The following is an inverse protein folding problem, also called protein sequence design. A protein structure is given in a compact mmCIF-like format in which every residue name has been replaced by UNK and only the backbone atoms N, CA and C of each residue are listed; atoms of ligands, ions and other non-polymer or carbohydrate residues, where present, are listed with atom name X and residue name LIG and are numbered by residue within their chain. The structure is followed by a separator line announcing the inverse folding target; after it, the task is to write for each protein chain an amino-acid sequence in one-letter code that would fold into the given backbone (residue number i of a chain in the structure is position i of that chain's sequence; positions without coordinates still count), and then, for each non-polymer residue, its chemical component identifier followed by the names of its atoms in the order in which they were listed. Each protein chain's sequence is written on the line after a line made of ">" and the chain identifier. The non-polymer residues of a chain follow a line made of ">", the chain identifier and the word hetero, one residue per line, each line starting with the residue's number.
data_IF_362164531347
#
_entry.id   IF_362164531347
#
_cell.length_a   1.000
_cell.length_b   1.000
_cell.length_c   1.000
_cell.angle_alpha   90.00
_cell.angle_beta   90.00
_cell.angle_gamma   90.00
#
_symmetry.space_group_name_H-M   'P 1'
#
loop_
_entity.id
_entity.type
_entity.pdbx_description
1 polymer ?
#
# COMPACT_ATOMS: atom_id res chain seq x y z
N UNK A 1 11.65 1.33 -8.73
CA UNK A 1 10.79 2.30 -9.38
C UNK A 1 11.57 2.15 -10.63
N UNK A 2 10.90 2.20 -11.76
CA UNK A 2 11.32 1.73 -13.04
C UNK A 2 11.77 2.82 -13.71
N UNK A 3 11.60 4.23 -13.30
CA UNK A 3 12.02 5.32 -14.24
C UNK A 3 13.10 6.24 -13.32
N UNK A 4 14.00 6.77 -13.73
CA UNK A 4 14.57 7.43 -12.81
C UNK A 4 14.47 8.91 -12.85
N UNK A 5 13.69 9.92 -11.62
CA UNK A 5 13.21 10.88 -11.18
C UNK A 5 14.36 11.40 -10.61
N UNK A 6 15.00 12.76 -11.17
CA UNK A 6 15.82 14.07 -10.42
C UNK A 6 15.03 14.84 -9.74
N UNK A 7 15.44 15.26 -8.39
CA UNK A 7 15.09 16.60 -7.91
C UNK A 7 15.74 17.31 -8.22
N UNK A 8 15.61 19.22 -7.71
CA UNK A 8 16.60 20.21 -7.63
C UNK A 8 16.78 20.13 -6.04
N UNK A 9 17.80 20.49 -5.76
CA UNK A 9 18.81 20.55 -4.38
C UNK A 9 17.59 21.63 -3.23
N UNK A 10 17.27 20.61 -2.62
CA UNK A 10 16.18 21.63 -1.40
C UNK A 10 17.04 22.78 -1.03
N UNK A 11 16.34 23.90 -0.44
CA UNK A 11 17.54 25.10 -0.18
C UNK A 11 17.87 24.49 1.68
N UNK A 12 18.80 24.80 2.06
CA UNK A 12 19.72 24.10 3.22
C UNK A 12 20.05 22.55 3.53
N UNK A 13 20.76 22.23 1.73
CA UNK A 13 21.28 21.13 1.63
C UNK A 13 22.55 21.62 1.05
N UNK A 14 23.69 21.54 1.80
CA UNK A 14 24.98 21.61 1.61
C UNK A 14 25.18 20.68 0.74
N UNK A 15 25.66 20.49 -0.34
CA UNK A 15 26.28 19.67 -1.08
C UNK A 15 27.70 20.74 -1.77
N UNK A 16 28.83 19.29 -2.27
CA UNK A 16 30.01 20.17 -3.39
C UNK A 16 29.07 20.47 -4.31
N UNK A 17 29.68 21.41 -5.08
CA UNK A 17 29.40 22.41 -5.62
C UNK A 17 29.14 21.77 -7.56
N UNK A 18 29.70 20.19 -7.21
CA UNK A 18 29.55 18.86 -8.47
C UNK A 18 28.20 18.94 -9.16
N UNK A 19 27.33 19.07 -8.14
CA UNK A 19 25.92 18.15 -7.90
C UNK A 19 24.76 19.25 -8.50
N UNK A 20 23.78 19.37 -9.55
CA UNK A 20 23.20 19.79 -10.12
C UNK A 20 21.73 19.49 -9.62
N UNK A 21 21.46 18.25 -9.55
CA UNK A 21 20.62 17.69 -8.81
C UNK A 21 20.50 16.49 -7.81
N UNK A 22 19.26 15.70 -7.27
CA UNK A 22 19.29 14.71 -6.15
C UNK A 22 18.34 13.78 -7.25
N UNK A 23 19.07 12.45 -7.20
CA UNK A 23 18.07 10.87 -7.51
C UNK A 23 17.35 10.79 -6.90
N UNK A 24 15.61 10.87 -6.95
CA UNK A 24 14.78 10.39 -6.11
C UNK A 24 14.77 8.61 -6.09
N UNK A 25 15.17 8.12 -5.16
CA UNK A 25 15.43 6.40 -4.73
C UNK A 25 14.16 5.83 -4.61
N UNK A 26 13.26 6.26 -3.89
CA UNK A 26 11.90 6.26 -3.71
C UNK A 26 10.54 7.44 -4.37
N UNK A 27 9.68 6.63 -4.77
CA UNK A 27 8.08 7.44 -5.09
C UNK A 27 7.46 7.89 -4.09
N UNK A 28 7.45 9.08 -4.07
CA UNK A 28 6.69 10.15 -2.95
C UNK A 28 5.52 10.67 -3.75
N UNK A 29 4.76 11.27 -2.77
CA UNK A 29 3.37 11.38 -3.32
C UNK A 29 3.69 12.90 -3.80
N UNK A 30 2.82 12.73 -4.79
CA UNK A 30 2.57 13.62 -5.72
C UNK A 30 3.50 13.90 -7.24
N UNK A 31 4.20 12.90 -7.26
CA UNK A 31 4.60 12.16 -8.45
C UNK A 31 4.34 11.22 -9.10
N UNK A 32 4.03 11.61 -10.71
CA UNK A 32 2.59 10.86 -11.30
C UNK A 32 2.99 9.37 -11.54
N UNK A 33 3.92 8.73 -11.32
CA UNK A 33 3.98 7.47 -10.97
C UNK A 33 4.26 6.22 -9.42
N UNK A 34 3.69 7.55 -8.59
CA UNK A 34 3.74 6.87 -7.22
C UNK A 34 2.53 6.41 -6.63
N UNK A 35 1.31 6.81 -7.14
CA UNK A 35 0.25 6.15 -7.01
C UNK A 35 0.18 4.33 -7.52
N UNK A 36 1.09 4.56 -8.72
CA UNK A 36 1.31 3.18 -9.40
C UNK A 36 2.18 2.39 -8.64
N UNK A 37 3.92 2.75 -8.67
CA UNK A 37 4.54 1.83 -7.32
C UNK A 37 3.87 1.24 -6.03
N UNK A 38 2.96 2.13 -5.56
CA UNK A 38 2.03 1.84 -4.39
C UNK A 38 1.56 0.75 -4.40
N UNK A 39 0.48 0.63 -5.59
CA UNK A 39 -0.61 -0.49 -5.91
C UNK A 39 0.07 -1.71 -6.26
N UNK A 40 1.39 -1.17 -7.25
CA UNK A 40 2.07 -2.68 -7.76
C UNK A 40 2.77 -3.32 -6.53
N UNK A 41 3.21 -2.72 -5.43
CA UNK A 41 3.72 -3.03 -4.01
C UNK A 41 2.91 -3.52 -3.27
N UNK A 42 1.66 -2.64 -3.40
CA UNK A 42 0.47 -3.74 -2.66
C UNK A 42 0.58 -4.74 -2.84
N UNK A 43 -0.08 -4.55 -4.36
CA UNK A 43 -0.54 -5.93 -4.70
C UNK A 43 0.11 -7.36 -4.66
N UNK A 44 1.51 -7.11 -5.16
CA UNK A 44 2.35 -7.71 -4.84
C UNK A 44 2.33 -9.01 -2.99
N UNK A 45 2.17 -8.08 -2.09
CA UNK A 45 2.36 -8.05 -0.81
C UNK A 45 1.01 -8.71 -0.15
N UNK A 46 -0.40 -8.62 -0.87
CA UNK A 46 -1.53 -8.93 -0.24
C UNK A 46 -1.35 -10.32 -1.31
N UNK A 47 -1.41 -10.38 -2.64
CA UNK A 47 -0.89 -11.52 -3.09
C UNK A 47 0.08 -12.74 -2.14
N UNK A 48 1.45 -12.28 -2.04
CA UNK A 48 1.92 -13.00 -1.42
C UNK A 48 1.78 -13.51 0.14
N UNK A 49 0.72 -12.90 0.61
CA UNK A 49 0.16 -13.40 1.84
C UNK A 49 -1.25 -14.42 1.94
N UNK A 50 -1.25 -14.46 0.22
CA UNK A 50 -2.60 -15.43 -0.16
C UNK A 50 -3.92 -14.95 -0.49
N UNK A 51 -3.98 -13.27 -0.66
CA UNK A 51 -5.05 -12.73 -0.76
C UNK A 51 -5.33 -13.28 -2.89
N UNK A 52 -6.26 -12.69 -3.39
CA UNK A 52 -6.38 -12.67 -4.86
C UNK A 52 -7.27 -11.62 -5.10
N UNK A 53 -6.58 -11.08 -6.02
CA UNK A 53 -7.48 -9.88 -6.55
C UNK A 53 -8.74 -10.08 -7.21
N UNK A 54 -10.02 -9.46 -7.39
CA UNK A 54 -11.30 -9.98 -7.77
C UNK A 54 -11.19 -9.59 -9.33
N UNK A 55 -11.51 -10.41 -9.72
CA UNK A 55 -11.89 -10.28 -12.01
C UNK A 55 -13.44 -8.89 -11.60
N UNK A 56 -13.66 -8.86 -11.01
CA UNK A 56 -15.13 -7.80 -11.04
C UNK A 56 -14.28 -6.42 -10.49
N UNK A 57 -13.74 -6.04 -9.70
CA UNK A 57 -12.81 -5.40 -8.95
C UNK A 57 -11.53 -5.05 -8.39
N UNK A 58 -10.81 -4.75 -9.49
CA UNK A 58 -9.22 -4.75 -8.86
C UNK A 58 -9.10 -3.63 -7.82
N UNK A 59 -9.61 -3.29 -7.21
CA UNK A 59 -9.28 -2.73 -5.53
C UNK A 59 -9.64 -3.65 -4.47
N UNK A 60 -10.55 -4.80 -4.86
CA UNK A 60 -11.04 -5.60 -3.93
C UNK A 60 -10.20 -7.01 -3.95
N UNK A 61 -9.86 -7.44 -3.08
CA UNK A 61 -8.79 -8.84 -2.60
C UNK A 61 -10.12 -9.94 -1.60
N UNK A 62 -9.62 -10.74 -2.09
CA UNK A 62 -10.12 -12.22 -1.42
C UNK A 62 -9.24 -12.91 -0.94
N UNK A 63 -9.86 -13.68 0.57
CA UNK A 63 -9.25 -15.13 1.00
C UNK A 63 -9.83 -15.47 1.85
N UNK A 64 -9.98 -17.04 1.48
CA UNK A 64 -10.94 -18.02 1.69
C UNK A 64 -9.47 -18.80 2.48
N UNK A 65 -10.02 -19.18 4.31
CA UNK A 65 -9.16 -19.97 4.75
C UNK A 65 -10.04 -20.78 5.78
N UNK A 66 -9.86 -22.29 5.43
CA UNK A 66 -10.72 -23.38 5.89
C UNK A 66 -12.49 -22.45 6.27
N UNK A 67 -12.85 -22.22 4.52
CA UNK A 67 -14.13 -22.12 4.71
C UNK A 67 -14.53 -20.55 5.31
N UNK A 68 -13.74 -19.68 6.10
CA UNK A 68 -13.94 -18.74 6.55
C UNK A 68 -13.38 -17.10 5.25
N UNK A 69 -14.03 -16.27 5.42
CA UNK A 69 -13.23 -15.43 3.99
C UNK A 69 -13.02 -14.33 4.95
N UNK A 70 -12.23 -14.05 4.19
CA UNK A 70 -11.73 -12.21 5.15
C UNK A 70 -11.43 -11.45 2.98
N UNK A 71 -12.12 -10.23 3.09
CA UNK A 71 -12.28 -9.47 2.13
C UNK A 71 -11.26 -8.16 2.56
N UNK A 72 -10.22 -7.99 1.90
CA UNK A 72 -9.83 -6.43 1.67
C UNK A 72 -9.83 -5.50 0.54
N UNK A 73 -10.21 -4.24 0.60
CA UNK A 73 -10.83 -3.12 0.13
C UNK A 73 -9.61 -1.76 -0.09
N UNK A 74 -9.11 -2.08 -0.90
CA UNK A 74 -8.07 -0.73 -0.82
C UNK A 74 -9.18 0.31 -1.94
N UNK A 75 -8.85 1.86 -0.95
CA UNK A 75 -9.50 3.05 -1.45
C UNK A 75 -8.02 4.26 -0.51
N UNK A 76 -7.22 4.25 -2.00
CA UNK A 76 -6.11 5.10 -2.23
C UNK A 76 -5.39 4.94 -1.28
N UNK A 77 -5.76 5.63 0.37
CA UNK A 77 -4.36 5.37 1.14
C UNK A 77 -5.36 4.70 2.58
N UNK A 78 -6.80 4.45 2.28
CA UNK A 78 -7.52 3.49 3.07
C UNK A 78 -7.51 2.31 2.93
N UNK A 79 -7.84 0.96 3.88
CA UNK A 79 -7.65 -0.28 3.71
C UNK A 79 -8.98 -0.28 4.58
N UNK A 80 -10.18 -1.13 4.16
CA UNK A 80 -11.06 -1.71 4.43
C UNK A 80 -10.85 -3.12 4.53
N UNK A 81 -11.17 -3.61 5.63
CA UNK A 81 -10.60 -4.99 6.00
C UNK A 81 -12.17 -5.70 6.85
N UNK A 82 -12.86 -6.75 6.23
CA UNK A 82 -14.19 -7.26 6.61
C UNK A 82 -13.87 -8.54 5.98
N UNK A 83 -15.20 -9.86 6.86
CA UNK A 83 -14.84 -11.19 6.44
C UNK A 83 -15.66 -11.78 7.77
N UNK A 84 -15.90 -12.84 7.57
CA UNK A 84 -16.80 -13.99 8.29
C UNK A 84 -15.65 -13.97 9.65
N UNK A 85 -14.43 -13.87 9.71
CA UNK A 85 -13.92 -14.91 10.99
C UNK A 85 -13.39 -13.10 11.63
N UNK A 86 -13.57 -12.66 12.92
CA UNK A 86 -12.65 -11.48 13.62
C UNK A 86 -10.96 -12.20 13.72
N UNK A 87 -11.09 -13.38 14.01
CA UNK A 87 -9.68 -13.48 13.81
C UNK A 87 -8.87 -13.73 12.89
N UNK A 88 -9.14 -13.85 11.71
CA UNK A 88 -8.83 -13.78 10.15
C UNK A 88 -8.44 -12.59 10.07
N UNK A 89 -9.10 -11.46 10.30
CA UNK A 89 -9.74 -9.98 9.93
C UNK A 89 -8.16 -9.50 11.03
N UNK A 90 -8.15 -9.89 12.17
CA UNK A 90 -7.18 -8.96 13.66
C UNK A 90 -5.28 -9.82 12.50
N UNK A 91 -6.00 -11.33 12.21
CA UNK A 91 -4.19 -11.73 11.52
C UNK A 91 -4.07 -10.94 10.19
N UNK A 92 -5.03 -10.17 9.54
CA UNK A 92 -4.57 -9.86 8.18
C UNK A 92 -4.32 -8.08 9.05
N UNK A 93 -4.79 -7.63 9.53
CA UNK A 93 -4.30 -6.95 10.06
C UNK A 93 -2.56 -6.35 10.62
N UNK A 94 -2.62 -7.41 11.30
CA UNK A 94 -1.38 -7.42 11.83
C UNK A 94 -0.11 -8.00 10.46
N UNK A 95 -0.35 -9.05 9.85
CA UNK A 95 0.16 -9.31 8.77
C UNK A 95 0.50 -7.75 7.66
N UNK A 96 -0.44 -7.07 7.41
CA UNK A 96 -0.30 -6.15 6.93
C UNK A 96 0.83 -4.51 7.47
N UNK A 97 0.30 -5.00 8.87
CA UNK A 97 1.31 -3.65 9.72
C UNK A 97 3.04 -4.50 9.91
N UNK A 98 3.25 -5.25 9.56
CA UNK A 98 4.96 -5.91 9.05
C UNK A 98 5.09 -5.21 8.02
N UNK A 99 4.47 -5.27 6.96
CA UNK A 99 5.17 -4.20 5.80
C UNK A 99 4.37 -2.92 5.78
N UNK A 100 3.85 -2.71 5.82
CA UNK A 100 2.97 -0.86 5.67
C UNK A 100 3.27 -0.45 7.47
N UNK A 101 3.08 0.99 7.20
CA UNK A 101 2.80 1.79 8.33
C UNK A 101 1.29 2.05 8.08
N UNK A 102 0.37 1.73 9.14
CA UNK A 102 -0.73 2.32 9.32
C UNK A 102 -1.39 1.95 10.57
N UNK A 103 -2.47 3.02 10.78
CA UNK A 103 -3.19 3.60 11.19
C UNK A 103 -4.52 2.76 11.70
N UNK A 104 -5.13 1.84 13.04
CA UNK A 104 -6.36 1.60 12.83
C UNK A 104 -7.16 2.31 12.79
N UNK A 105 -8.18 2.92 12.19
CA UNK A 105 -9.25 3.94 12.25
C UNK A 105 -10.11 3.53 12.55
N UNK A 106 -10.38 2.02 13.67
CA UNK A 106 -11.43 1.63 13.94
C UNK A 106 -12.57 0.91 13.17
N UNK A 107 -13.75 0.39 13.82
CA UNK A 107 -14.80 -0.46 13.31
C UNK A 107 -15.28 0.72 12.03
N UNK A 108 -15.46 0.20 10.74
CA UNK A 108 -16.28 0.70 9.96
C UNK A 108 -17.75 0.90 10.26
N UNK A 109 -18.63 1.91 10.03
CA UNK A 109 -19.84 2.15 10.38
C UNK A 109 -20.40 3.10 9.12
N UNK A 110 -21.58 2.56 8.54
CA UNK A 110 -22.75 3.36 8.40
C UNK A 110 -23.06 4.56 9.08
N UNK A 111 -23.33 5.67 8.82
CA UNK A 111 -23.60 6.85 9.60
C UNK A 111 -25.17 6.82 8.71
#
# INVERSE_FOLDING_TARGET
>A
MKEQVFCVIPEGVELEDSFDCLELVKAIYGLKQASRVWNETFDEFVCAIGFQASSLDPCLYIRIVEGQCVLLLVYVDDVLITGSSCELIARTKTDLKTRFEMTDSGKCAFC
#
